data_IF_823820119200
#
_entry.id   IF_823820119200
#
_cell.length_a   1.000
_cell.length_b   1.000
_cell.length_c   1.000
_cell.angle_alpha   90.00
_cell.angle_beta   90.00
_cell.angle_gamma   90.00
#
_symmetry.space_group_name_H-M   'P 1'
#
loop_
_entity.id
_entity.type
_entity.pdbx_description
1 polymer ?
#
# COMPACT_ATOMS: atom_id res chain seq x y z
N UNK A 1 16.07 7.24 15.97
CA UNK A 1 15.80 8.09 14.85
C UNK A 1 13.99 7.46 14.70
N UNK A 2 14.01 6.16 13.93
CA UNK A 2 12.67 5.60 13.59
C UNK A 2 11.31 5.53 14.57
N UNK A 3 11.57 4.78 15.95
CA UNK A 3 11.11 5.02 16.70
C UNK A 3 10.32 6.34 17.23
N UNK A 4 11.42 7.34 17.38
CA UNK A 4 11.00 8.95 17.49
C UNK A 4 10.34 9.53 16.18
N UNK A 5 10.61 9.17 14.89
CA UNK A 5 10.09 9.63 13.82
C UNK A 5 8.69 8.71 14.01
N UNK A 6 8.02 7.56 14.49
CA UNK A 6 6.81 6.92 14.20
C UNK A 6 6.09 7.68 15.85
N UNK A 7 6.35 8.12 16.73
CA UNK A 7 5.45 8.86 17.74
C UNK A 7 5.33 9.94 17.42
N UNK A 8 6.37 10.49 16.99
CA UNK A 8 5.96 12.45 16.08
C UNK A 8 4.81 11.98 15.07
N UNK A 9 5.02 11.26 14.06
CA UNK A 9 3.52 10.93 13.07
C UNK A 9 2.79 10.94 13.81
N UNK A 10 2.81 9.71 15.08
CA UNK A 10 1.21 8.95 15.57
C UNK A 10 0.96 10.17 16.32
N UNK A 11 1.44 11.34 16.97
CA UNK A 11 1.04 12.28 17.55
C UNK A 11 0.35 13.32 17.06
N UNK A 12 1.01 13.89 15.84
CA UNK A 12 0.43 14.59 14.48
C UNK A 12 -0.98 13.87 14.23
N UNK A 13 -1.01 13.11 13.77
CA UNK A 13 -2.46 12.29 13.27
C UNK A 13 -3.05 11.82 14.64
N UNK A 14 -3.19 11.86 15.69
CA UNK A 14 -4.00 12.01 17.03
C UNK A 14 -4.66 13.13 17.09
N UNK A 15 -3.49 14.27 17.10
CA UNK A 15 -4.20 15.62 17.20
C UNK A 15 -4.72 16.27 16.37
N UNK A 16 -4.87 15.39 15.50
CA UNK A 16 -6.13 15.77 14.01
C UNK A 16 -7.26 14.88 14.14
N UNK A 17 -7.34 13.96 15.14
CA UNK A 17 -8.59 13.35 15.64
C UNK A 17 -8.02 11.37 15.02
N UNK A 18 -7.69 11.22 14.39
CA UNK A 18 -7.42 10.48 14.09
C UNK A 18 -6.40 9.06 15.06
N UNK A 19 -7.38 7.90 15.02
CA UNK A 19 -6.64 6.54 15.57
C UNK A 19 -5.91 5.86 14.92
N UNK A 20 -4.29 5.15 15.30
CA UNK A 20 -3.97 4.26 14.35
C UNK A 20 -3.76 2.74 15.51
N UNK A 21 -3.85 1.91 14.56
CA UNK A 21 -3.43 0.20 15.36
C UNK A 21 -2.48 -0.14 14.48
N UNK A 22 -1.66 -0.78 15.02
CA UNK A 22 -0.50 -1.44 14.11
C UNK A 22 -0.01 -2.90 14.62
N UNK A 23 0.48 -3.72 13.51
CA UNK A 23 0.99 -5.13 13.73
C UNK A 23 2.09 -4.94 12.73
N UNK A 24 2.50 -6.49 12.92
CA UNK A 24 3.59 -6.62 11.65
C UNK A 24 2.78 -8.09 11.25
N UNK A 25 3.14 -8.14 9.56
CA UNK A 25 2.68 -9.23 8.53
C UNK A 25 4.23 -9.60 7.84
N UNK A 26 3.97 -11.08 7.67
CA UNK A 26 5.13 -11.69 7.05
C UNK A 26 4.71 -11.74 5.65
N UNK A 27 5.49 -10.80 4.81
CA UNK A 27 5.61 -10.81 3.22
C UNK A 27 5.70 -11.96 2.75
N UNK A 28 5.36 -12.70 1.48
CA UNK A 28 5.57 -13.44 0.21
C UNK A 28 6.71 -13.52 -0.08
N UNK A 29 7.88 -11.72 -0.13
CA UNK A 29 8.92 -11.77 -0.80
C UNK A 29 9.72 -11.12 0.10
N UNK A 30 10.83 -10.92 -1.15
CA UNK A 30 12.39 -9.87 -0.13
C UNK A 30 12.87 -9.44 -0.79
N UNK A 31 13.25 -8.25 -0.73
CA UNK A 31 14.36 -7.51 -1.73
C UNK A 31 13.66 -7.01 -2.93
N UNK A 32 12.18 -7.56 -3.22
CA UNK A 32 11.84 -7.14 -4.72
C UNK A 32 10.11 -7.70 -4.31
N UNK A 33 9.75 -7.62 -5.52
CA UNK A 33 8.06 -8.24 -6.03
C UNK A 33 7.19 -8.05 -5.47
N UNK A 34 7.43 -6.41 -5.44
CA UNK A 34 5.95 -5.70 -4.61
C UNK A 34 4.39 -6.50 -5.24
N UNK A 35 4.18 -6.75 -6.38
CA UNK A 35 3.21 -7.00 -7.36
C UNK A 35 2.99 -8.73 -6.46
N UNK A 36 4.10 -9.65 -5.82
CA UNK A 36 3.35 -10.98 -5.19
C UNK A 36 2.46 -10.18 -3.39
N UNK A 37 3.41 -8.87 -3.25
CA UNK A 37 2.97 -8.87 -1.65
C UNK A 37 1.72 -8.45 -1.97
N UNK A 38 1.26 -6.93 -2.98
CA UNK A 38 -0.31 -6.40 -2.46
C UNK A 38 -0.96 -7.67 -3.29
N UNK A 39 -0.93 -8.83 -4.19
CA UNK A 39 -1.33 -9.47 -4.83
C UNK A 39 -1.89 -10.51 -3.74
N UNK A 40 -1.22 -10.77 -2.71
CA UNK A 40 -1.29 -11.99 -1.60
C UNK A 40 -1.92 -10.86 -0.68
N UNK A 41 -2.05 -10.07 -0.83
CA UNK A 41 -2.45 -8.75 0.40
C UNK A 41 -4.46 -8.69 -0.01
N UNK A 42 -4.41 -8.27 -1.32
CA UNK A 42 -5.48 -7.89 -1.51
C UNK A 42 -6.82 -9.12 -2.52
N UNK A 43 -6.12 -10.37 -2.44
CA UNK A 43 -7.14 -11.88 -2.62
C UNK A 43 -6.89 -12.82 -1.63
N UNK A 44 -6.36 -12.34 -0.81
CA UNK A 44 -5.80 -13.18 0.37
C UNK A 44 -5.32 -14.79 0.34
N UNK A 45 -4.67 -14.90 -0.82
CA UNK A 45 -4.00 -16.10 -1.05
C UNK A 45 -2.79 -15.87 -1.17
N UNK A 46 -1.78 -16.81 -0.90
CA UNK A 46 -0.17 -16.23 -0.75
C UNK A 46 0.28 -16.85 -2.54
N UNK A 47 0.95 -15.97 -3.03
CA UNK A 47 1.50 -15.40 -4.35
C UNK A 47 2.84 -15.04 -3.62
N UNK A 48 3.84 -16.13 -3.68
CA UNK A 48 5.63 -16.13 -3.54
C UNK A 48 6.45 -16.21 -4.49
N UNK A 49 5.84 -16.49 -5.95
CA UNK A 49 6.37 -16.23 -7.17
C UNK A 49 5.86 -16.15 -8.24
N UNK A 50 6.47 -15.66 -9.59
CA UNK A 50 5.70 -15.35 -10.65
C UNK A 50 4.52 -16.44 -11.27
N UNK A 51 4.86 -17.70 -11.54
CA UNK A 51 4.11 -18.74 -12.06
C UNK A 51 3.04 -18.32 -11.46
N UNK A 52 2.46 -18.43 -10.01
CA UNK A 52 1.29 -18.42 -9.32
C UNK A 52 1.09 -17.23 -10.08
N UNK A 53 1.28 -15.78 -9.45
CA UNK A 53 0.67 -14.65 -10.06
C UNK A 53 0.13 -14.85 -11.74
N UNK A 54 0.79 -15.47 -12.61
CA UNK A 54 0.49 -15.60 -14.19
C UNK A 54 -0.41 -16.90 -14.37
N UNK A 55 -0.74 -17.55 -13.04
CA UNK A 55 -1.63 -18.50 -13.14
C UNK A 55 -2.97 -17.85 -12.42
N UNK A 56 -3.17 -17.30 -11.57
CA UNK A 56 -4.03 -16.08 -11.23
C UNK A 56 -4.36 -14.82 -11.94
N UNK A 57 -4.06 -14.16 -12.46
CA UNK A 57 -3.89 -13.53 -13.66
C UNK A 57 -4.63 -14.27 -14.92
N UNK A 58 -4.56 -15.09 -15.31
CA UNK A 58 -5.09 -16.28 -16.22
C UNK A 58 -6.38 -16.36 -15.91
N UNK A 59 -6.34 -17.06 -14.92
CA UNK A 59 -7.61 -17.23 -14.63
C UNK A 59 -9.18 -16.13 -14.45
N UNK A 60 -8.25 -15.00 -14.10
CA UNK A 60 -9.21 -13.52 -14.06
C UNK A 60 -9.70 -13.47 -15.71
N UNK A 61 -8.97 -13.53 -16.49
CA UNK A 61 -9.54 -13.57 -17.88
C UNK A 61 -10.79 -14.31 -18.23
N UNK A 62 -10.88 -15.12 -17.36
CA UNK A 62 -12.18 -16.14 -18.21
C UNK A 62 -13.23 -16.04 -16.98
N UNK A 63 -13.23 -15.75 -15.43
CA UNK A 63 -14.05 -15.38 -14.61
C UNK A 63 -13.96 -14.55 -13.31
N UNK A 64 -14.60 -13.87 -12.69
CA UNK A 64 -14.42 -13.08 -11.32
C UNK A 64 -13.85 -14.17 -10.32
N UNK A 65 -12.99 -13.38 -9.34
CA UNK A 65 -12.46 -14.29 -8.17
C UNK A 65 -13.09 -13.29 -6.90
N UNK A 66 -12.94 -13.69 -5.94
CA UNK A 66 -13.27 -12.82 -4.23
C UNK A 66 -12.01 -11.91 -4.27
N UNK A 67 -11.84 -11.02 -4.51
CA UNK A 67 -10.41 -9.88 -3.52
C UNK A 67 -11.25 -8.34 -2.82
N UNK A 68 -10.52 -8.34 -1.66
CA UNK A 68 -10.59 -7.22 -1.54
C UNK A 68 -11.34 -5.73 -1.90
N UNK A 69 -10.65 -5.73 -3.48
CA UNK A 69 -11.23 -4.51 -4.51
C UNK A 69 -12.19 -5.14 -4.85
N UNK A 70 -12.71 -5.97 -5.66
CA UNK A 70 -13.85 -6.77 -6.05
C UNK A 70 -15.26 -6.58 -5.23
N UNK A 71 -14.97 -7.05 -4.03
CA UNK A 71 -16.01 -6.90 -3.19
C UNK A 71 -16.31 -5.10 -2.51
N UNK A 72 -15.48 -4.63 -2.61
CA UNK A 72 -15.88 -2.92 -2.37
C UNK A 72 -16.63 -2.02 -3.44
N UNK A 73 -16.29 -2.81 -4.54
CA UNK A 73 -16.79 -2.54 -5.55
C UNK A 73 -18.17 -2.69 -5.98
N UNK A 74 -18.00 -4.25 -5.46
CA UNK A 74 -19.72 -4.30 -5.57
C UNK A 74 -20.83 -4.23 -4.33
N UNK A 75 -19.91 -3.26 -3.47
CA UNK A 75 -20.65 -2.17 -2.62
C UNK A 75 -20.84 -0.87 -2.47
N UNK A 76 -20.41 -0.46 -3.92
CA UNK A 76 -20.38 0.47 -4.78
C UNK A 76 -19.56 1.49 -4.70
N UNK A 77 -18.34 1.16 -4.34
CA UNK A 77 -17.27 1.96 -4.40
C UNK A 77 -16.68 2.24 -5.43
N UNK A 78 -16.90 3.45 -5.85
CA UNK A 78 -15.78 3.83 -7.37
C UNK A 78 -13.81 2.57 -6.70
N UNK A 79 -13.57 1.81 -7.85
CA UNK A 79 -12.16 1.39 -7.50
C UNK A 79 -10.97 1.95 -8.50
N UNK A 80 -9.76 2.69 -7.71
CA UNK A 80 -8.79 3.20 -9.17
C UNK A 80 -8.05 2.57 -7.95
N UNK A 81 -7.08 2.03 -9.16
CA UNK A 81 -5.44 1.53 -8.94
C UNK A 81 -4.62 3.03 -9.85
N UNK A 82 -4.17 3.70 -9.08
CA UNK A 82 -3.22 4.56 -9.21
C UNK A 82 -1.75 3.70 -9.49
N UNK A 83 -0.93 3.85 -10.92
CA UNK A 83 0.05 3.69 -11.11
C UNK A 83 1.41 4.84 -11.40
N UNK A 84 2.19 4.90 -10.76
CA UNK A 84 2.88 6.02 -10.23
C UNK A 84 4.10 5.65 -11.78
N UNK A 85 4.51 4.58 -11.61
CA UNK A 85 5.42 4.23 -12.27
C UNK A 85 5.36 4.53 -14.08
N UNK A 86 6.84 4.73 -14.76
CA UNK A 86 6.49 4.69 -16.19
C UNK A 86 6.91 3.75 -16.85
N UNK A 87 5.71 2.49 -17.32
CA UNK A 87 5.40 0.95 -17.79
C UNK A 87 5.10 1.49 -19.10
N UNK A 88 5.98 1.31 -19.67
CA UNK A 88 5.81 0.72 -21.47
C UNK A 88 4.89 -0.58 -21.69
N UNK A 89 3.81 -0.80 -21.58
CA UNK A 89 3.40 -1.56 -21.66
C UNK A 89 2.30 -1.20 -23.05
N UNK A 90 1.69 -2.59 -23.74
CA UNK A 90 0.75 -2.72 -24.39
C UNK A 90 -0.57 -2.65 -23.73
N UNK A 91 -1.62 -1.89 -23.96
CA UNK A 91 -2.73 -1.71 -23.70
C UNK A 91 -3.70 -2.88 -23.19
N UNK A 92 -3.44 -4.11 -24.37
CA UNK A 92 -3.73 -5.52 -23.88
C UNK A 92 -3.02 -6.31 -22.28
N UNK A 93 -1.85 -5.90 -22.28
CA UNK A 93 -1.53 -6.13 -20.76
C UNK A 93 -1.95 -5.43 -19.82
N UNK A 94 -2.30 -3.91 -20.07
CA UNK A 94 -2.94 -2.99 -18.67
C UNK A 94 -4.20 -3.90 -18.81
N UNK A 95 -4.94 -3.93 -19.65
CA UNK A 95 -6.51 -4.88 -19.71
C UNK A 95 -6.39 -5.59 -18.80
N UNK A 96 -5.32 -6.92 -18.63
CA UNK A 96 -5.23 -8.43 -18.07
C UNK A 96 -5.17 -7.67 -16.11
N UNK A 97 -4.08 -6.77 -16.24
CA UNK A 97 -4.06 -5.99 -14.78
C UNK A 97 -5.28 -5.92 -14.13
N UNK A 98 -6.45 -4.55 -15.31
CA UNK A 98 -7.18 -4.03 -14.49
C UNK A 98 -8.29 -5.29 -14.65
N UNK A 99 -8.66 -6.04 -15.09
CA UNK A 99 -9.42 -7.44 -15.18
C UNK A 99 -9.35 -8.03 -14.01
N UNK A 100 -8.12 -8.28 -13.49
CA UNK A 100 -7.72 -9.27 -12.29
C UNK A 100 -7.76 -8.42 -10.97
N UNK A 101 -7.63 -7.07 -11.19
CA UNK A 101 -8.03 -6.39 -9.87
C UNK A 101 -9.28 -6.19 -9.42
N UNK A 102 -9.89 -5.67 -11.12
CA UNK A 102 -11.57 -5.62 -10.92
C UNK A 102 -11.40 -3.89 -10.60
N UNK A 103 -10.81 -3.26 -11.05
CA UNK A 103 -10.93 -1.45 -11.00
C UNK A 103 -11.78 -0.94 -11.89
N UNK A 104 -12.59 -0.03 -11.71
CA UNK A 104 -13.15 0.93 -12.55
C UNK A 104 -12.13 1.63 -13.03
N UNK A 105 -11.34 2.38 -12.56
CA UNK A 105 -10.45 3.45 -13.53
C UNK A 105 -8.69 2.69 -12.86
N UNK A 106 -8.25 3.03 -14.03
CA UNK A 106 -6.35 3.20 -13.90
C UNK A 106 -6.17 4.44 -14.31
N UNK A 107 -5.29 4.88 -13.58
CA UNK A 107 -4.83 5.79 -13.58
C UNK A 107 -3.08 6.02 -13.83
N UNK A 108 -2.69 6.04 -14.67
CA UNK A 108 -1.20 5.61 -15.18
C UNK A 108 -0.43 7.23 -15.18
N UNK A 109 1.27 6.87 -15.32
CA UNK A 109 1.82 8.32 -14.84
C UNK A 109 1.71 8.76 -16.67
N UNK A 110 1.55 8.60 -17.87
CA UNK A 110 1.32 9.10 -18.92
C UNK A 110 -0.29 9.76 -18.73
N UNK A 111 -1.23 9.56 -17.89
CA UNK A 111 -2.33 10.28 -17.81
C UNK A 111 -2.55 11.57 -17.05
N UNK A 112 -1.40 11.04 -16.04
CA UNK A 112 -0.98 12.58 -15.21
C UNK A 112 0.00 13.51 -15.76
N UNK A 113 -0.19 13.70 -16.51
CA UNK A 113 0.67 14.92 -17.59
C UNK A 113 1.90 15.65 -16.78
N UNK A 114 2.67 14.90 -15.59
CA UNK A 114 3.59 15.40 -14.78
C UNK A 114 4.78 15.70 -15.56
N UNK A 115 5.04 16.99 -15.26
CA UNK A 115 6.70 17.69 -16.10
C UNK A 115 7.90 17.94 -14.79
N UNK A 116 7.28 17.81 -13.51
CA UNK A 116 8.46 17.99 -12.74
C UNK A 116 9.64 17.25 -12.72
N UNK A 117 10.58 17.41 -11.76
CA UNK A 117 11.85 16.23 -11.40
C UNK A 117 10.79 14.86 -10.73
N UNK A 118 12.07 13.77 -11.26
CA UNK A 118 11.50 13.03 -10.70
C UNK A 118 12.77 11.90 -9.92
N UNK A 119 12.38 11.15 -9.25
CA UNK A 119 13.02 10.51 -8.36
C UNK A 119 13.15 8.99 -8.60
N UNK A 120 13.79 8.53 -7.24
CA UNK A 120 14.23 7.30 -7.10
C UNK A 120 14.20 6.75 -8.44
N UNK A 121 13.74 4.80 -8.41
CA UNK A 121 14.39 3.88 -9.39
C UNK A 121 12.96 4.03 -10.85
N UNK A 122 13.31 3.75 -11.81
CA UNK A 122 12.40 4.32 -12.79
C UNK A 122 11.53 5.30 -12.71
N UNK A 123 12.49 6.56 -13.13
CA UNK A 123 12.53 8.00 -12.59
C UNK A 123 10.62 7.77 -11.88
N UNK A 124 9.81 8.90 -11.10
CA UNK A 124 8.58 8.69 -10.45
C UNK A 124 8.27 9.81 -10.11
N UNK A 125 7.55 10.40 -10.30
CA UNK A 125 6.85 11.90 -10.08
C UNK A 125 6.93 11.90 -8.49
N UNK A 126 6.99 12.55 -7.23
CA UNK A 126 6.88 12.54 -6.22
C UNK A 126 5.41 11.71 -5.37
N UNK A 127 5.53 10.77 -5.00
CA UNK A 127 4.52 10.28 -4.33
C UNK A 127 3.28 11.18 -3.77
N UNK A 128 4.22 12.82 -3.17
CA UNK A 128 3.01 13.97 -2.84
C UNK A 128 2.47 14.29 -3.78
N UNK A 129 2.88 14.44 -4.98
CA UNK A 129 1.96 15.33 -6.40
C UNK A 129 1.10 14.11 -6.23
N UNK A 130 1.52 12.99 -6.63
CA UNK A 130 1.04 11.78 -7.70
C UNK A 130 -0.41 11.30 -6.80
N UNK A 131 -0.37 11.63 -4.91
CA UNK A 131 -1.53 10.87 -4.32
C UNK A 131 -2.52 12.17 -4.27
N UNK A 132 -1.75 13.21 -4.51
CA UNK A 132 -2.79 14.76 -4.17
C UNK A 132 -3.50 14.95 -5.25
N UNK A 133 -2.99 15.06 -6.12
CA UNK A 133 -3.37 15.18 -7.92
C UNK A 133 -4.62 13.88 -7.70
N UNK A 134 -4.21 12.81 -7.80
CA UNK A 134 -4.92 11.65 -8.04
C UNK A 134 -6.55 11.73 -7.06
N UNK A 135 -6.40 12.05 -5.71
CA UNK A 135 -7.37 12.52 -5.13
C UNK A 135 -8.28 13.30 -5.29
N UNK A 136 -7.96 14.42 -6.15
CA UNK A 136 -8.37 15.65 -6.32
C UNK A 136 -9.49 15.22 -8.01
N UNK A 137 -8.47 14.77 -8.45
CA UNK A 137 -9.20 14.36 -9.73
C UNK A 137 -9.83 13.28 -9.67
N UNK A 138 -10.20 12.62 -8.86
CA UNK A 138 -10.86 11.40 -8.54
C UNK A 138 -12.03 11.75 -8.06
N UNK A 139 -12.03 12.75 -7.11
CA UNK A 139 -13.12 13.37 -6.09
C UNK A 139 -13.59 14.68 -7.32
N UNK A 140 -13.32 14.79 -8.18
CA UNK A 140 -13.87 15.86 -9.32
C UNK A 140 -15.05 15.50 -10.04
N UNK A 141 -14.52 13.83 -10.41
CA UNK A 141 -15.52 13.11 -11.69
C UNK A 141 -16.43 12.06 -10.76
N UNK A 142 -16.08 12.12 -9.44
CA UNK A 142 -18.13 11.05 -8.86
C UNK A 142 -17.51 11.15 -7.64
N UNK A 143 -18.71 11.66 -6.83
CA UNK A 143 -19.14 11.25 -5.78
C UNK A 143 -19.44 10.10 -4.96
N UNK A 144 -19.18 8.65 -5.36
CA UNK A 144 -19.26 7.59 -4.86
C UNK A 144 -18.03 7.65 -3.89
N UNK A 145 -18.31 6.46 -3.01
CA UNK A 145 -17.18 6.12 -2.09
C UNK A 145 -16.17 5.85 -2.40
N UNK A 146 -15.25 5.71 -2.30
CA UNK A 146 -13.66 5.62 -3.10
C UNK A 146 -12.64 4.58 -2.56
N UNK A 147 -12.07 4.11 -3.48
CA UNK A 147 -11.76 2.89 -3.28
C UNK A 147 -10.12 3.36 -3.78
N UNK A 148 -9.00 3.65 -3.52
CA UNK A 148 -7.90 3.93 -4.19
C UNK A 148 -6.73 2.62 -3.57
N UNK A 149 -6.25 2.54 -4.51
CA UNK A 149 -4.53 1.11 -4.22
C UNK A 149 -3.90 1.69 -4.88
N UNK A 150 -2.27 1.76 -4.17
CA UNK A 150 -1.08 2.71 -5.39
C UNK A 150 -0.56 1.54 -4.37
N UNK A 151 0.98 1.70 -5.24
CA UNK A 151 2.66 2.06 -4.81
C UNK A 151 2.99 2.94 -4.81
N UNK A 152 3.62 2.87 -3.66
CA UNK A 152 4.45 4.27 -3.71
C UNK A 152 5.69 4.14 -3.35
N UNK A 153 6.62 5.10 -4.43
CA UNK A 153 7.57 5.11 -5.06
C UNK A 153 8.90 5.45 -4.66
N UNK A 154 8.78 6.84 -3.59
CA UNK A 154 9.94 7.36 -3.31
C UNK A 154 10.77 6.73 -2.00
N UNK A 155 10.51 5.63 -1.74
CA UNK A 155 10.65 4.68 -0.57
C UNK A 155 11.19 3.20 -1.30
N UNK A 156 12.12 3.59 -2.84
CA UNK A 156 12.26 2.52 -3.54
C UNK A 156 13.71 2.65 -3.45
N UNK A 157 14.43 1.34 -3.85
CA UNK A 157 15.88 1.50 -4.29
C UNK A 157 16.55 2.20 -5.16
N UNK A 158 17.01 3.06 -5.24
CA UNK A 158 18.40 2.92 -4.29
C UNK A 158 18.10 4.08 -3.07
N UNK A 159 17.04 4.57 -3.34
CA UNK A 159 16.57 5.83 -2.18
C UNK A 159 17.50 6.90 -2.33
N UNK A 160 17.64 7.29 -3.23
CA UNK A 160 17.83 8.53 -3.87
C UNK A 160 17.99 8.33 -5.54
N UNK A 161 17.87 9.81 -5.85
CA UNK A 161 17.51 10.94 -5.26
C UNK A 161 16.03 11.25 -4.54
N UNK A 162 15.86 12.22 -3.06
CA UNK A 162 14.95 12.28 -2.55
C UNK A 162 13.93 13.18 -2.75
N UNK A 163 12.93 13.32 -3.12
CA UNK A 163 11.82 14.52 -3.07
C UNK A 163 12.13 15.25 -1.54
N UNK A 164 11.80 16.93 -1.43
CA UNK A 164 11.49 17.46 -0.52
C UNK A 164 9.93 17.65 -0.41
N UNK A 165 9.11 17.56 1.11
CA UNK A 165 7.95 18.04 1.45
C UNK A 165 8.04 19.05 0.85
N UNK A 166 6.61 20.09 0.37
CA UNK A 166 6.71 21.41 0.16
C UNK A 166 5.06 21.20 0.83
N UNK A 167 4.82 22.47 1.51
CA UNK A 167 3.16 22.70 1.36
C UNK A 167 2.26 22.67 1.07
N UNK A 168 2.62 23.31 -0.58
CA UNK A 168 1.62 23.14 -1.44
C UNK A 168 2.45 22.06 -2.55
N UNK A 169 1.75 20.87 -2.79
CA UNK A 169 1.79 19.85 -3.82
C UNK A 169 1.88 20.30 -5.23
N UNK A 170 1.31 21.14 -5.87
CA UNK A 170 0.85 21.78 -6.80
C UNK A 170 2.66 22.58 -6.96
N UNK A 171 3.08 23.04 -6.55
CA UNK A 171 4.40 23.80 -6.64
C UNK A 171 5.25 22.56 -7.06
N UNK A 172 5.34 21.04 -7.30
CA UNK A 172 6.02 20.17 -7.49
C UNK A 172 5.90 19.74 -9.28
N UNK A 173 5.11 20.12 -9.78
CA UNK A 173 4.56 19.54 -11.12
C UNK A 173 5.11 21.17 -12.06
N UNK A 174 6.41 21.72 -11.83
CA UNK A 174 6.76 23.29 -12.55
C UNK A 174 8.28 22.14 -12.98
N UNK A 175 8.74 22.67 -14.66
CA UNK A 175 9.78 21.87 -15.24
C UNK A 175 10.79 22.72 -14.24
N UNK A 176 11.77 21.64 -14.09
CA UNK A 176 12.87 22.03 -13.18
C UNK A 176 14.27 20.71 -13.83
N UNK A 177 15.37 21.40 -13.21
CA UNK A 177 16.33 20.21 -13.56
C UNK A 177 16.06 18.80 -12.93
N UNK A 178 16.30 17.56 -14.20
CA UNK A 178 16.34 16.38 -13.32
C UNK A 178 17.29 16.02 -12.72
N UNK A 179 16.88 15.37 -11.14
CA UNK A 179 18.12 14.97 -10.44
C UNK A 179 18.56 14.06 -11.23
N UNK A 180 20.19 13.64 -10.95
CA UNK A 180 21.12 13.25 -11.59
C UNK A 180 21.06 11.75 -11.01
N UNK A 181 21.02 11.09 -12.56
CA UNK A 181 20.97 9.68 -11.57
C UNK A 181 22.07 9.21 -10.52
N UNK A 182 21.68 8.43 -9.38
CA UNK A 182 22.70 8.63 -9.02
C UNK A 182 23.15 6.65 -9.11
N UNK A 183 24.55 5.90 -9.53
CA UNK A 183 24.57 4.51 -9.57
C UNK A 183 24.69 4.06 -8.42
N UNK A 184 23.85 3.31 -8.08
CA UNK A 184 23.78 2.54 -6.85
C UNK A 184 24.76 1.67 -6.43
N UNK A 185 25.67 1.30 -7.03
CA UNK A 185 26.68 0.59 -6.87
C UNK A 185 28.33 1.54 -6.90
N UNK A 186 27.96 2.80 -6.72
CA UNK A 186 28.84 3.80 -5.73
C UNK A 186 28.45 4.16 -4.53
N UNK A 187 27.06 3.51 -4.03
CA UNK A 187 26.87 4.20 -3.01
C UNK A 187 27.30 3.39 -1.84
N UNK A 188 28.41 3.64 -0.87
CA UNK A 188 28.57 3.20 0.55
C UNK A 188 27.29 2.33 1.42
N UNK A 189 27.61 0.89 1.97
CA UNK A 189 26.79 0.64 2.60
C UNK A 189 26.03 1.17 3.63
N UNK A 190 27.04 2.46 4.28
CA UNK A 190 26.58 3.36 5.71
C UNK A 190 25.82 4.20 4.84
N UNK A 191 26.43 4.70 3.84
CA UNK A 191 24.92 6.08 2.98
C UNK A 191 23.99 5.50 2.42
N UNK A 192 23.77 3.97 1.96
CA UNK A 192 22.31 3.41 1.15
C UNK A 192 21.55 3.15 2.47
N UNK A 193 22.08 3.12 3.73
CA UNK A 193 21.41 2.72 5.16
C UNK A 193 20.85 4.08 5.52
N UNK A 194 21.57 5.42 5.37
CA UNK A 194 21.07 6.58 5.63
C UNK A 194 20.07 7.23 4.59
N UNK A 195 20.39 7.22 3.60
CA UNK A 195 19.51 7.16 2.44
C UNK A 195 17.86 6.22 2.37
N UNK A 196 17.82 5.02 2.71
CA UNK A 196 16.53 4.37 2.90
C UNK A 196 16.04 5.29 4.32
N UNK A 197 16.54 5.81 5.49
CA UNK A 197 16.04 6.28 6.84
C UNK A 197 15.68 7.51 6.44
N UNK A 198 16.49 8.43 5.55
CA UNK A 198 15.77 9.22 4.71
C UNK A 198 14.11 9.06 3.82
N UNK A 199 14.68 8.37 3.12
CA UNK A 199 13.03 7.91 2.39
C UNK A 199 11.76 7.66 3.37
N UNK A 200 12.46 6.52 4.10
CA UNK A 200 11.02 6.40 5.31
C UNK A 200 10.58 7.59 6.28
N UNK A 201 11.57 8.53 6.01
CA UNK A 201 11.16 10.15 7.08
C UNK A 201 10.39 10.55 6.23
N UNK A 202 10.65 11.01 5.02
CA UNK A 202 10.10 11.71 3.78
C UNK A 202 8.50 10.98 3.63
N UNK A 203 8.72 9.70 3.11
CA UNK A 203 7.26 8.66 3.49
C UNK A 203 6.38 8.91 4.25
N UNK A 204 6.54 8.31 5.47
CA UNK A 204 5.77 8.28 6.42
C UNK A 204 5.37 9.91 6.93
N UNK A 205 6.29 11.21 6.92
CA UNK A 205 5.89 12.63 6.85
C UNK A 205 4.50 12.64 5.88
N UNK A 206 4.77 12.28 4.31
CA UNK A 206 4.28 12.65 3.28
C UNK A 206 2.70 12.06 3.46
N UNK A 207 2.87 10.83 3.79
CA UNK A 207 1.87 9.69 4.07
C UNK A 207 0.76 10.70 5.05
N UNK A 208 1.23 10.80 6.36
CA UNK A 208 0.79 11.45 7.83
C UNK A 208 -0.33 13.14 6.82
N UNK A 209 0.69 13.64 6.12
CA UNK A 209 0.07 15.14 5.81
C UNK A 209 -1.26 14.84 4.81
N UNK A 210 -0.96 13.66 4.11
CA UNK A 210 -1.96 13.20 2.73
C UNK A 210 -3.38 12.98 3.51
N UNK A 211 -3.27 12.11 4.52
CA UNK A 211 -4.43 11.71 5.42
C UNK A 211 -5.17 13.16 6.03
N UNK A 212 -4.02 13.94 6.66
CA UNK A 212 -4.82 15.28 7.28
C UNK A 212 -5.22 16.19 6.22
N UNK A 213 -5.03 16.22 4.96
CA UNK A 213 -5.27 17.20 4.07
C UNK A 213 -6.68 17.08 3.77
N UNK A 214 -7.00 15.29 3.40
CA UNK A 214 -7.77 15.01 2.21
C UNK A 214 -8.89 13.81 2.69
N UNK A 215 -8.60 13.10 4.42
CA UNK A 215 -9.20 12.29 4.79
C UNK A 215 -10.29 13.02 5.70
N UNK A 216 -11.59 12.45 6.38
CA UNK A 216 -12.76 12.78 6.79
C UNK A 216 -12.78 11.37 7.42
N UNK A 217 -13.95 12.06 8.44
CA UNK A 217 -14.74 11.19 9.18
C UNK A 217 -14.67 9.43 8.93
N UNK A 218 -15.71 9.39 7.84
CA UNK A 218 -15.52 8.24 7.23
C UNK A 218 -14.35 7.47 6.21
N UNK A 219 -12.98 8.20 6.60
CA UNK A 219 -12.31 7.58 5.85
C UNK A 219 -11.04 6.31 6.71
N UNK A 220 -10.45 5.48 5.69
CA UNK A 220 -9.90 4.66 6.26
C UNK A 220 -8.45 4.08 5.78
N UNK A 221 -7.54 4.46 6.22
CA UNK A 221 -6.17 4.43 5.51
C UNK A 221 -5.27 3.07 5.85
N UNK A 222 -5.19 2.48 5.02
CA UNK A 222 -4.37 1.50 5.51
C UNK A 222 -2.92 1.37 4.51
N UNK A 223 -1.69 1.21 5.39
CA UNK A 223 -0.57 1.73 5.00
C UNK A 223 0.09 0.41 5.20
N UNK A 224 1.34 -0.52 4.11
CA UNK A 224 1.45 -1.68 4.36
C UNK A 224 3.13 -1.82 3.22
N UNK A 225 3.77 -1.83 4.53
CA UNK A 225 5.28 -2.17 3.86
C UNK A 225 4.83 -3.66 2.95
N UNK A 226 5.51 -3.69 1.92
CA UNK A 226 5.52 -4.86 0.51
C UNK A 226 6.51 -5.58 1.23
N UNK A 227 7.63 -5.58 1.54
CA UNK A 227 9.04 -6.28 1.69
C UNK A 227 10.02 -5.82 2.82
N UNK A 228 10.79 -6.02 2.99
CA UNK A 228 12.26 -6.28 3.81
C UNK A 228 13.12 -4.97 2.48
N UNK A 229 13.93 -3.92 2.66
CA UNK A 229 14.55 -3.63 1.69
C UNK A 229 15.90 -4.46 1.22
N UNK A 230 16.03 -4.57 -0.03
CA UNK A 230 17.98 -5.11 -0.51
C UNK A 230 18.81 -4.24 0.33
N UNK A 231 20.03 -4.63 0.44
CA UNK A 231 21.73 -4.47 0.88
C UNK A 231 21.21 -3.46 2.29
N UNK A 232 19.88 -3.33 3.00
CA UNK A 232 19.64 -2.71 4.13
C UNK A 232 19.68 -3.61 5.21
N UNK A 233 18.69 -4.27 4.82
CA UNK A 233 18.39 -5.73 5.82
C UNK A 233 18.70 -6.82 5.65
N UNK A 234 18.45 -7.97 6.10
CA UNK A 234 19.17 -9.52 5.76
C UNK A 234 18.27 -10.50 6.50
N UNK A 235 18.35 -11.41 4.96
CA UNK A 235 17.05 -12.18 5.30
C UNK A 235 17.07 -12.97 6.52
N UNK A 236 17.64 -12.98 7.70
CA UNK A 236 18.08 -13.08 8.81
C UNK A 236 17.00 -12.51 9.35
N UNK A 237 16.92 -11.57 8.91
CA UNK A 237 16.15 -10.25 9.82
C UNK A 237 14.71 -10.46 9.81
N UNK A 238 14.72 -11.20 9.12
CA UNK A 238 13.00 -11.63 8.39
C UNK A 238 12.53 -11.26 7.43
N UNK A 239 11.05 -11.53 7.32
CA UNK A 239 10.10 -11.38 6.38
C UNK A 239 8.80 -10.76 7.00
N UNK A 240 8.60 -9.96 8.26
CA UNK A 240 8.00 -8.93 8.76
C UNK A 240 8.18 -7.90 7.99
N UNK A 241 6.89 -6.92 7.55
CA UNK A 241 6.62 -5.81 7.99
C UNK A 241 5.44 -4.85 8.30
N UNK A 242 5.34 -4.09 8.54
CA UNK A 242 4.50 -3.16 9.31
C UNK A 242 3.51 -2.76 8.41
N UNK A 243 1.94 -3.10 9.03
CA UNK A 243 0.98 -2.72 8.79
C UNK A 243 -0.06 -1.64 9.99
N UNK A 244 0.07 -0.26 9.27
CA UNK A 244 -0.76 0.14 9.99
C UNK A 244 -1.99 0.71 9.46
N UNK A 245 -2.97 0.86 10.54
CA UNK A 245 -4.25 1.55 9.98
C UNK A 245 -4.96 2.19 10.96
N UNK A 246 -5.61 3.40 10.24
CA UNK A 246 -5.18 4.84 10.75
C UNK A 246 -7.08 5.27 10.14
N UNK A 247 -7.58 5.53 11.02
CA UNK A 247 -9.37 5.99 10.87
C UNK A 247 -9.67 6.89 12.00
N UNK A 248 -10.65 7.54 12.18
CA UNK A 248 -11.58 8.26 12.84
C UNK A 248 -12.36 7.42 13.25
N UNK A 249 -13.27 6.23 13.19
CA UNK A 249 -13.88 5.36 13.90
C UNK A 249 -12.58 4.55 14.80
N UNK A 250 -13.17 4.72 16.23
CA UNK A 250 -12.23 4.13 17.49
C UNK A 250 -12.56 2.75 17.28
N UNK A 251 -14.37 2.41 17.04
CA UNK A 251 -14.61 0.79 16.91
C UNK A 251 -13.91 0.25 16.49
N UNK A 252 -13.93 0.81 15.34
CA UNK A 252 -13.32 -0.30 14.13
C UNK A 252 -11.58 -0.52 14.89
N UNK A 253 -11.06 0.49 14.95
CA UNK A 253 -9.66 0.54 15.18
C UNK A 253 -9.47 -0.43 16.48
N UNK A 254 -10.22 -0.21 17.48
CA UNK A 254 -10.19 -1.16 18.55
C UNK A 254 -10.79 -2.52 18.12
N UNK A 255 -11.42 -3.32 16.81
CA UNK A 255 -11.48 -4.23 16.90
C UNK A 255 -10.39 -5.03 16.60
N UNK A 256 -9.52 -4.14 16.07
CA UNK A 256 -8.39 -5.22 15.90
C UNK A 256 -7.37 -5.54 16.60
N UNK A 257 -7.48 -5.11 18.60
CA UNK A 257 -6.85 -6.00 19.39
C UNK A 257 -6.92 -7.29 19.57
N UNK A 258 -7.95 -7.79 18.88
CA UNK A 258 -8.34 -9.11 19.37
C UNK A 258 -7.31 -10.09 18.42
N UNK A 259 -6.51 -9.68 17.16
CA UNK A 259 -6.04 -10.02 15.89
C UNK A 259 -4.48 -9.68 16.06
N UNK A 260 -3.74 -9.38 17.07
CA UNK A 260 -2.22 -8.79 17.43
C UNK A 260 -1.70 -7.82 16.83
N UNK A 261 -2.83 -7.17 16.87
CA UNK A 261 -2.69 -5.08 16.59
C UNK A 261 -2.66 -4.78 17.78
N UNK A 262 -1.63 -3.48 17.62
CA UNK A 262 -1.39 -2.54 19.10
C UNK A 262 -1.86 -1.25 18.96
N UNK A 263 -2.34 -0.40 19.64
CA UNK A 263 -2.63 0.95 19.65
C UNK A 263 -1.33 1.84 19.23
N UNK A 264 -0.99 2.67 18.21
CA UNK A 264 -0.44 3.77 18.11
C UNK A 264 0.49 2.71 16.74
N UNK A 265 1.91 3.17 16.26
CA UNK A 265 2.05 3.06 14.91
C UNK A 265 3.68 2.20 15.64
N UNK A 266 3.93 1.94 17.22
CA UNK A 266 5.53 1.17 17.44
C UNK A 266 5.13 -0.18 17.09
N UNK A 267 6.55 -0.61 16.53
CA UNK A 267 6.42 -2.00 15.95
C UNK A 267 7.81 -2.98 16.91
N UNK A 268 8.70 -1.94 17.70
CA UNK A 268 9.93 -2.19 18.35
C UNK A 268 9.50 -3.81 18.62
N UNK A 269 8.55 -4.17 19.64
CA UNK A 269 8.26 -5.37 20.18
C UNK A 269 7.59 -6.48 19.74
N UNK A 270 7.21 -6.25 18.27
CA UNK A 270 6.12 -6.92 17.87
C UNK A 270 6.55 -8.20 17.17
N UNK A 271 6.08 -9.16 16.77
CA UNK A 271 6.00 -10.35 16.08
C UNK A 271 4.85 -10.44 15.22
N UNK A 272 4.95 -10.97 14.16
CA UNK A 272 3.92 -11.30 13.38
C UNK A 272 2.88 -12.27 13.23
N UNK A 273 1.81 -11.64 13.74
CA UNK A 273 0.62 -12.66 14.05
C UNK A 273 -0.30 -13.03 12.90
N UNK A 274 0.01 -12.58 11.79
CA UNK A 274 -0.61 -13.08 10.47
C UNK A 274 0.36 -12.97 9.06
N UNK A 275 0.33 -13.24 7.84
CA UNK A 275 0.95 -13.42 6.75
C UNK A 275 -0.11 -12.15 5.88
N UNK A 276 1.06 -11.59 5.26
CA UNK A 276 0.20 -10.98 3.82
C UNK A 276 -1.04 -11.12 3.40
N UNK A 277 -1.37 -12.34 3.14
CA UNK A 277 -2.42 -13.32 2.55
C UNK A 277 -3.54 -13.14 3.70
N UNK A 278 -3.15 -13.27 5.36
CA UNK A 278 -3.86 -13.22 5.97
C UNK A 278 -4.90 -12.01 6.13
N UNK A 279 -4.37 -10.72 5.84
CA UNK A 279 -5.04 -9.44 5.83
C UNK A 279 -6.62 -9.42 5.38
N UNK A 280 -6.59 -10.42 4.06
CA UNK A 280 -7.70 -9.90 3.47
C UNK A 280 -9.15 -10.72 4.10
N UNK A 281 -8.84 -12.18 4.75
CA UNK A 281 -9.46 -12.56 5.48
C UNK A 281 -9.96 -11.77 7.12
N UNK A 282 -8.79 -11.26 7.85
CA UNK A 282 -9.28 -10.23 8.45
C UNK A 282 -9.89 -8.85 8.56
N UNK A 283 -9.18 -8.05 7.83
CA UNK A 283 -9.60 -6.97 6.97
C UNK A 283 -11.35 -6.93 6.89
N UNK A 284 -12.11 -7.92 5.85
CA UNK A 284 -13.30 -8.45 5.75
C UNK A 284 -14.09 -8.73 6.53
N UNK A 285 -13.57 -9.33 7.42
CA UNK A 285 -14.36 -9.89 8.66
C UNK A 285 -14.83 -8.43 9.57
N UNK A 286 -13.87 -7.37 9.87
CA UNK A 286 -13.87 -6.48 10.41
C UNK A 286 -14.71 -5.67 10.21
N UNK A 287 -14.92 -5.22 8.76
CA UNK A 287 -15.48 -4.29 7.73
C UNK A 287 -16.97 -5.42 8.18
N UNK A 288 -17.25 -5.96 7.72
CA UNK A 288 -18.74 -6.78 8.05
C UNK A 288 -18.83 -6.42 9.24
N UNK A 289 -18.31 -7.19 10.50
CA UNK A 289 -18.39 -6.86 11.45
C UNK A 289 -18.74 -5.64 12.35
N UNK A 290 -18.16 -4.34 11.83
CA UNK A 290 -18.58 -3.21 11.79
C UNK A 290 -19.52 -2.32 11.40
N UNK A 291 -20.20 -2.52 10.07
CA UNK A 291 -20.25 -1.68 9.17
C UNK A 291 -21.80 -2.78 8.25
N UNK A 292 -21.37 -4.28 8.04
CA UNK A 292 -22.52 -4.92 7.66
C UNK A 292 -23.83 -5.02 8.06
N UNK A 293 -24.90 -5.16 7.25
CA UNK A 293 -26.30 -5.09 7.58
C UNK A 293 -26.53 -6.74 7.70
N UNK A 294 -27.63 -6.84 8.04
CA UNK A 294 -28.30 -8.07 8.09
C UNK A 294 -26.93 -9.58 8.60
N UNK A 295 -26.45 -9.45 9.56
CA UNK A 295 -25.12 -9.97 10.11
C UNK A 295 -25.90 -11.42 10.06
N UNK A 296 -25.48 -12.61 9.28
CA UNK A 296 -25.72 -13.88 9.90
C UNK A 296 -25.11 -14.95 10.69
N UNK A 297 -23.40 -14.25 10.08
CA UNK A 297 -22.57 -14.99 10.48
C UNK A 297 -20.84 -13.73 10.22
N UNK A 298 -20.03 -14.10 10.84
CA UNK A 298 -18.61 -12.94 10.29
C UNK A 298 -18.28 -14.32 9.80
N UNK A 299 -17.52 -13.54 8.48
CA UNK A 299 -16.36 -14.43 7.92
C UNK A 299 -15.12 -14.80 8.52
N UNK A 300 -14.70 -16.07 8.25
CA UNK A 300 -13.73 -17.05 9.10
C UNK A 300 -12.45 -15.76 8.92
N UNK A 301 -11.69 -15.95 10.01
CA UNK A 301 -10.68 -15.60 10.06
C UNK A 301 -9.56 -16.18 9.64
N UNK A 302 -8.68 -16.28 8.58
CA UNK A 302 -7.45 -16.94 8.28
C UNK A 302 -5.93 -16.46 8.03
N UNK A 303 -5.04 -16.30 9.19
CA UNK A 303 -4.26 -15.59 9.46
C UNK A 303 -2.89 -16.24 8.13
N UNK A 304 -2.90 -17.57 7.61
CA UNK A 304 -2.19 -17.93 6.96
C UNK A 304 -2.57 -17.83 5.84
N UNK A 305 -3.56 -17.14 5.35
CA UNK A 305 -4.56 -16.92 3.81
C UNK A 305 -4.89 -17.99 3.67
N UNK A 306 -6.16 -17.77 2.71
CA UNK A 306 -6.78 -19.29 2.05
C UNK A 306 -6.10 -20.16 1.42
N UNK A 307 -6.20 -21.43 1.82
CA UNK A 307 -5.10 -22.61 1.31
C UNK A 307 -6.21 -22.90 0.08
N UNK A 308 -5.78 -22.58 -0.92
CA UNK A 308 -6.76 -23.74 -1.84
C UNK A 308 -6.50 -24.92 -1.31
N UNK A 309 -7.78 -26.03 -1.33
CA UNK A 309 -7.68 -27.30 -1.08
C UNK A 309 -6.79 -27.97 -2.04
N UNK A 310 -5.86 -28.63 -1.82
CA UNK A 310 -5.37 -29.42 -2.62
C UNK A 310 -6.31 -30.35 -3.14
N UNK A 311 -6.81 -30.09 -4.43
CA UNK A 311 -7.52 -30.42 -5.75
C UNK A 311 -7.35 -31.83 -4.90
N UNK A 312 -8.52 -32.83 -4.67
CA UNK A 312 -8.94 -34.15 -4.05
C UNK A 312 -8.83 -34.89 -4.98
N UNK A 313 -7.09 -35.41 -5.25
CA UNK A 313 -7.21 -36.26 -6.52
C UNK A 313 -8.10 -37.36 -5.86
N UNK A 314 -9.50 -37.45 -6.84
CA UNK A 314 -10.38 -38.93 -7.06
C UNK A 314 -10.30 -38.35 -8.41
#
# INVERSE_FOLDING_TARGET
>A
PYTALLSEVEETLHNGGWQTTTALTESPTWGGGSWLAYTSLLFGLRIDNHPQYLSLRSKYQVGSYPSLGNTLQQQGYHYVWLSALDENLADIAWARYTRMLGVDELIRNEDMQYIGPRYGWGPAPPDQWVLNWANEQVKARTDDPLLLFTITQNSHYPWTPHPTLVDDWRTLNEPAPEEEFVDPDTISPEAMRRNYMNAIDYQLRMLTQFILDNGDENSLFVLVGDHQPPAVSRRADGWATPIHIVSKDAALIDSFSGYGFVPGLDVTNLEPSLRHEGFYSLFMRLLFGRYGTGKIAEPAYLPQGVIPLQAASN
#
